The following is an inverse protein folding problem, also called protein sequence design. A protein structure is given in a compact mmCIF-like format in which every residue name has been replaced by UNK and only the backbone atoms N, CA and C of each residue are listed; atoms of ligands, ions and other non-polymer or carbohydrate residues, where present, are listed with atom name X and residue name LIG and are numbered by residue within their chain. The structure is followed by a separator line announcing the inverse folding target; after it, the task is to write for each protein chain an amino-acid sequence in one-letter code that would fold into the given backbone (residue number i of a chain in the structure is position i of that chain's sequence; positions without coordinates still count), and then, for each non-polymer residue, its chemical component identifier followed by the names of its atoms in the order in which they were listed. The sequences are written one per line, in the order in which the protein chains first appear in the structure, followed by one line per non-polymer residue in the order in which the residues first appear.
data_IF_963768357884
#
_entry.id   IF_963768357884
#
_cell.length_a   1.000
_cell.length_b   1.000
_cell.length_c   1.000
_cell.angle_alpha   90.00
_cell.angle_beta   90.00
_cell.angle_gamma   90.00
#
_symmetry.space_group_name_H-M   'P 1'
#
loop_
_entity.id
_entity.type
_entity.pdbx_description
1 polymer ?
#
# COMPACT_ATOMS: atom_id res chain seq x y z
N UNK A 1 -50.45 -38.55 -0.38
CA UNK A 1 -48.80 -38.47 0.05
C UNK A 1 -48.47 -37.38 -0.30
N UNK A 2 -48.21 -36.04 0.06
CA UNK A 2 -47.10 -34.95 0.05
C UNK A 2 -45.90 -34.73 -0.14
N UNK A 3 -45.24 -34.63 -1.13
CA UNK A 3 -43.51 -34.79 -1.47
C UNK A 3 -43.41 -33.29 -1.28
N UNK A 4 -42.68 -32.68 0.30
CA UNK A 4 -42.06 -31.54 0.30
C UNK A 4 -40.82 -31.83 0.10
N UNK A 5 -40.31 -31.04 -1.09
CA UNK A 5 -39.10 -30.97 -1.32
C UNK A 5 -38.69 -29.11 -0.62
N UNK A 6 -37.59 -29.76 -0.10
CA UNK A 6 -36.35 -28.96 0.74
C UNK A 6 -35.54 -28.50 0.34
N UNK A 7 -35.78 -27.39 -0.71
CA UNK A 7 -34.94 -26.98 -1.56
C UNK A 7 -33.57 -26.41 -0.75
N UNK A 8 -32.73 -26.91 -0.30
CA UNK A 8 -31.38 -26.08 0.81
C UNK A 8 -30.88 -25.41 -0.22
N UNK A 9 -30.79 -24.03 0.02
CA UNK A 9 -30.17 -22.99 -0.83
C UNK A 9 -28.58 -22.91 0.15
N UNK A 10 -28.11 -23.42 -0.48
CA UNK A 10 -26.78 -23.10 -0.50
C UNK A 10 -26.27 -21.62 -0.74
N UNK A 11 -25.82 -20.95 0.36
CA UNK A 11 -25.26 -19.97 0.25
C UNK A 11 -23.88 -19.75 0.01
N UNK A 12 -23.12 -19.47 -0.86
CA UNK A 12 -21.90 -19.70 -0.99
C UNK A 12 -21.47 -18.26 -0.49
N UNK A 13 -20.91 -18.25 0.09
CA UNK A 13 -20.27 -16.87 0.73
C UNK A 13 -19.15 -16.66 -0.24
N UNK A 14 -18.79 -15.89 -1.45
CA UNK A 14 -17.86 -15.51 -2.13
C UNK A 14 -17.19 -14.23 -1.16
N UNK A 15 -16.35 -14.82 -0.52
CA UNK A 15 -14.94 -14.10 -0.20
C UNK A 15 -14.55 -13.26 -0.72
N UNK A 16 -14.86 -12.37 -1.33
CA UNK A 16 -14.49 -11.67 -2.52
C UNK A 16 -13.23 -11.39 -2.11
N UNK A 17 -11.61 -11.08 -1.97
CA UNK A 17 -10.40 -10.49 -2.37
C UNK A 17 -11.22 -8.88 -1.81
N UNK A 18 -10.80 -8.64 -0.95
CA UNK A 18 -11.33 -6.76 -1.21
C UNK A 18 -10.09 -5.81 -1.88
N UNK A 19 -10.89 -4.95 -2.74
CA UNK A 19 -9.85 -4.15 -3.40
C UNK A 19 -9.03 -3.22 -2.94
N UNK A 20 -7.48 -2.97 -2.94
CA UNK A 20 -6.79 -2.29 -2.04
C UNK A 20 -7.52 -0.88 -2.63
N UNK A 21 -7.36 -0.16 -1.15
CA UNK A 21 -7.57 0.99 -1.15
C UNK A 21 -6.62 2.36 -1.13
N UNK A 22 -6.56 2.70 -1.69
CA UNK A 22 -5.41 4.05 -1.77
C UNK A 22 -5.47 5.02 -0.60
N UNK A 23 -6.39 5.52 -0.30
CA UNK A 23 -7.17 6.18 1.03
C UNK A 23 -7.04 5.51 2.42
N UNK A 24 -7.06 4.45 2.48
CA UNK A 24 -6.55 3.36 3.79
C UNK A 24 -5.23 3.30 3.82
N UNK A 25 -4.69 3.03 2.59
CA UNK A 25 -3.39 2.94 2.23
C UNK A 25 -2.49 4.01 2.99
N UNK A 26 -3.04 5.24 2.64
CA UNK A 26 -2.33 6.79 3.47
C UNK A 26 -2.57 6.42 4.30
N UNK A 27 -3.50 6.01 5.49
CA UNK A 27 -3.29 6.23 6.92
C UNK A 27 -2.96 5.19 7.53
N UNK A 28 -2.16 4.22 6.88
CA UNK A 28 -1.37 3.00 7.19
C UNK A 28 -0.02 3.66 6.93
N UNK A 29 0.19 4.51 6.10
CA UNK A 29 1.60 4.85 5.79
C UNK A 29 2.23 6.23 6.53
N UNK A 30 1.13 6.68 7.11
CA UNK A 30 0.74 8.15 8.13
C UNK A 30 0.82 7.08 9.41
N UNK A 31 0.52 6.16 9.53
CA UNK A 31 0.26 5.78 11.52
C UNK A 31 1.02 5.11 11.72
N UNK A 32 1.77 4.46 10.48
CA UNK A 32 3.24 3.37 11.14
C UNK A 32 4.68 4.62 10.93
N UNK A 33 4.64 5.63 10.42
CA UNK A 33 5.57 6.56 10.46
C UNK A 33 6.36 6.22 9.00
N UNK A 34 6.21 5.60 7.87
CA UNK A 34 6.91 5.47 6.89
C UNK A 34 6.97 6.76 6.20
N UNK A 35 6.18 7.69 6.37
CA UNK A 35 6.68 9.25 6.30
C UNK A 35 8.07 10.10 6.15
N UNK A 36 7.92 9.38 7.95
CA UNK A 36 9.44 10.03 8.47
C UNK A 36 10.26 9.93 7.55
N UNK A 37 10.48 8.77 6.96
CA UNK A 37 12.11 8.11 6.29
C UNK A 37 11.72 8.44 4.75
N UNK A 38 10.47 8.15 4.49
CA UNK A 38 10.25 8.28 2.31
C UNK A 38 9.48 9.28 2.37
N UNK A 39 9.33 10.46 3.03
CA UNK A 39 8.44 11.31 2.56
C UNK A 39 6.69 11.08 2.56
N UNK A 40 6.07 12.12 2.63
CA UNK A 40 4.58 12.26 3.27
C UNK A 40 3.91 12.00 1.44
N UNK A 41 4.85 12.18 0.36
CA UNK A 41 4.25 11.65 -0.89
C UNK A 41 4.97 10.74 -1.35
N UNK A 42 5.59 10.40 -0.70
CA UNK A 42 6.72 8.91 -0.97
C UNK A 42 7.51 9.08 -1.85
N UNK A 43 8.28 10.43 -2.31
CA UNK A 43 9.37 11.11 -2.90
C UNK A 43 10.85 10.72 -2.37
N UNK A 44 10.98 10.30 -1.27
CA UNK A 44 12.11 10.07 -0.33
C UNK A 44 12.66 11.07 0.72
N UNK A 45 13.73 11.03 1.47
CA UNK A 45 14.02 11.52 2.06
C UNK A 45 15.74 11.03 2.57
N UNK A 46 15.82 10.39 4.46
CA UNK A 46 16.72 9.78 4.41
C UNK A 46 16.22 8.63 4.13
N UNK A 47 15.50 8.07 3.73
CA UNK A 47 14.73 6.65 2.97
C UNK A 47 14.75 6.73 1.48
N UNK A 48 14.47 5.58 0.80
CA UNK A 48 14.28 5.66 -0.47
C UNK A 48 13.15 6.42 -1.20
N UNK A 49 13.19 6.81 -2.23
CA UNK A 49 11.65 7.33 -2.84
C UNK A 49 10.82 5.79 -3.14
N UNK A 50 9.67 6.38 -2.62
CA UNK A 50 8.94 4.88 -3.05
C UNK A 50 7.62 4.93 -4.24
N UNK A 51 7.83 6.48 -4.16
CA UNK A 51 6.59 7.04 -5.34
C UNK A 51 7.05 8.38 -6.41
N UNK A 52 6.73 8.28 -7.65
CA UNK A 52 5.37 7.09 -8.19
C UNK A 52 6.07 5.84 -8.95
N UNK A 53 6.13 5.13 -9.02
CA UNK A 53 5.93 3.72 -9.97
C UNK A 53 6.84 2.98 -9.02
N UNK A 54 5.58 2.81 -7.73
CA UNK A 54 6.65 1.95 -6.65
C UNK A 54 7.48 0.73 -7.34
N UNK A 55 8.33 -0.11 -6.57
CA UNK A 55 8.59 -1.49 -7.55
C UNK A 55 8.02 -2.38 -7.67
N UNK A 56 7.59 -3.68 -8.40
CA UNK A 56 6.68 -4.85 -8.38
C UNK A 56 6.27 -5.29 -6.70
N UNK A 57 4.66 -5.35 -6.76
CA UNK A 57 4.27 -5.59 -5.02
C UNK A 57 5.30 -6.73 -4.77
N UNK A 58 5.49 -7.55 -5.31
CA UNK A 58 5.89 -9.09 -4.66
C UNK A 58 7.81 -8.48 -4.14
N UNK A 59 7.75 -7.62 -4.88
CA UNK A 59 9.41 -7.44 -4.24
C UNK A 59 9.37 -6.56 -3.17
N UNK A 60 8.35 -5.53 -2.93
CA UNK A 60 7.77 -4.34 -2.30
C UNK A 60 6.99 -5.08 -0.56
N UNK A 61 6.48 -5.79 -0.73
CA UNK A 61 5.98 -6.85 -0.06
C UNK A 61 7.32 -7.52 0.75
N UNK A 62 7.83 -8.12 0.14
CA UNK A 62 9.13 -9.26 0.61
C UNK A 62 9.97 -7.88 1.21
N UNK A 63 10.61 -6.70 0.82
CA UNK A 63 11.04 -5.69 1.51
C UNK A 63 10.63 -4.99 2.53
N UNK A 64 9.40 -4.81 2.58
CA UNK A 64 9.04 -4.55 3.99
C UNK A 64 9.35 -5.15 4.97
N UNK A 65 8.32 -6.73 4.69
CA UNK A 65 8.51 -7.82 5.65
C UNK A 65 10.09 -8.35 6.42
N UNK A 66 11.30 -8.01 5.26
CA UNK A 66 12.98 -8.48 5.44
C UNK A 66 13.23 -7.17 4.79
N UNK A 67 13.35 -5.82 5.35
CA UNK A 67 14.27 -5.24 4.51
C UNK A 67 15.79 -5.37 5.18
N UNK A 68 16.57 -4.91 3.74
CA UNK A 68 18.08 -4.77 4.09
C UNK A 68 18.33 -2.85 4.62
N UNK A 69 19.52 -3.11 5.61
CA UNK A 69 19.72 -1.78 6.09
C UNK A 69 19.11 -1.21 7.50
N UNK A 70 19.06 -0.20 7.43
CA UNK A 70 18.46 0.46 8.57
C UNK A 70 16.69 0.51 8.76
N UNK A 71 16.02 0.38 7.63
CA UNK A 71 14.53 0.07 7.94
C UNK A 71 14.10 -0.73 8.96
N UNK A 72 13.06 -0.57 9.95
CA UNK A 72 12.51 -1.32 10.59
C UNK A 72 11.39 -2.54 9.93
N UNK A 73 11.69 -4.20 10.12
CA UNK A 73 10.58 -4.97 9.57
C UNK A 73 9.26 -4.66 9.89
N UNK A 74 8.65 -4.72 9.30
CA UNK A 74 7.04 -4.86 9.96
C UNK A 74 5.99 -6.32 9.21
N UNK A 75 6.25 -7.08 10.26
CA UNK A 75 5.71 -8.58 9.86
C UNK A 75 3.84 -8.10 9.67
N UNK A 76 3.97 -9.52 9.47
CA UNK A 76 1.92 -9.16 9.09
C UNK A 76 1.14 -9.02 10.34
N UNK A 77 1.80 -9.15 11.56
CA UNK A 77 0.82 -8.98 12.82
C UNK A 77 0.58 -7.51 12.97
N UNK A 78 1.79 -6.99 12.49
CA UNK A 78 2.04 -5.33 12.98
C UNK A 78 0.75 -4.61 11.51
N UNK A 79 1.32 -4.96 9.88
CA UNK A 79 0.39 -4.32 8.75
C UNK A 79 0.25 -6.06 8.07
N UNK A 80 -1.14 -6.06 8.09
CA UNK A 80 -1.38 -7.28 7.37
C UNK A 80 -1.38 -6.70 6.26
N UNK A 81 -1.40 -7.79 5.48
CA UNK A 81 -1.20 -8.37 3.72
C UNK A 81 -2.11 -7.11 3.23
N UNK A 82 -3.36 -7.27 4.18
CA UNK A 82 -4.45 -6.42 3.03
C UNK A 82 -4.03 -4.90 3.15
N UNK A 83 -3.59 -4.59 4.47
CA UNK A 83 -2.66 -3.08 4.68
C UNK A 83 -1.57 -2.80 3.78
N UNK A 84 -1.28 -3.77 3.47
CA UNK A 84 0.05 -3.83 2.77
C UNK A 84 0.08 -3.45 1.23
N UNK A 85 -1.02 -4.23 0.81
CA UNK A 85 -1.73 -4.16 -0.33
C UNK A 85 -2.24 -2.62 -0.48
N UNK A 86 -3.23 -2.07 0.35
CA UNK A 86 -3.85 -0.45 0.16
C UNK A 86 -2.45 0.46 0.41
N UNK A 87 -1.78 -0.16 1.15
CA UNK A 87 -0.35 0.84 1.15
C UNK A 87 -0.10 0.84 -0.61
N UNK A 88 0.46 -0.05 -0.96
CA UNK A 88 0.79 0.16 -2.28
C UNK A 88 0.12 1.08 -3.35
N UNK A 89 -0.95 0.69 -3.22
CA UNK A 89 -2.15 1.48 -4.22
C UNK A 89 -1.93 2.79 -3.72
N UNK A 90 -1.55 3.31 -2.32
CA UNK A 90 -1.62 4.64 -2.51
C UNK A 90 -0.39 5.36 -3.04
N UNK A 91 0.54 4.45 -2.75
CA UNK A 91 2.01 4.33 -3.63
C UNK A 91 1.79 4.80 -5.29
N UNK A 92 1.21 3.83 -5.74
CA UNK A 92 0.71 3.84 -7.14
C UNK A 92 -0.08 5.07 -7.69
N UNK A 93 -0.97 5.75 -6.35
CA UNK A 93 -1.58 6.86 -6.59
C UNK A 93 -1.34 8.07 -6.52
N UNK A 94 0.07 8.62 -6.46
CA UNK A 94 0.70 9.44 -5.82
C UNK A 94 1.30 10.13 -7.24
N UNK A 95 1.54 11.57 -7.81
CA UNK A 95 1.49 11.93 -8.47
C UNK A 95 3.30 12.42 -8.51
N UNK A 96 3.93 12.60 -9.88
CA UNK A 96 5.24 12.68 -9.83
C UNK A 96 5.50 14.25 -9.34
N UNK A 97 6.82 14.08 -8.57
CA UNK A 97 7.32 15.03 -7.36
C UNK A 97 7.45 16.70 -8.89
N UNK A 98 7.42 17.65 -8.32
CA UNK A 98 7.69 18.64 -9.36
C UNK A 98 9.16 18.54 -9.88
N UNK A 99 8.78 18.93 -11.28
CA UNK A 99 10.32 18.89 -12.41
C UNK A 99 11.14 20.42 -11.61
N UNK A 100 12.18 20.03 -11.41
CA UNK A 100 13.29 20.95 -10.96
C UNK A 100 13.33 22.33 -11.91
N UNK A 101 13.16 22.36 -13.35
CA UNK A 101 12.83 22.96 -14.11
C UNK A 101 11.86 24.47 -13.54
N UNK A 102 10.53 23.41 -13.27
CA UNK A 102 9.25 24.61 -12.71
C UNK A 102 9.31 25.84 -11.49
N UNK A 103 10.27 25.20 -10.77
CA UNK A 103 10.59 25.54 -9.18
C UNK A 103 11.46 27.07 -9.95
N UNK A 104 10.82 27.93 -9.13
CA UNK A 104 12.12 29.44 -9.54
C UNK A 104 13.16 29.79 -9.26
N UNK A 105 13.25 29.49 -7.59
CA UNK A 105 14.34 29.36 -6.83
C UNK A 105 16.05 28.48 -7.25
N UNK A 106 14.95 27.58 -8.17
CA UNK A 106 16.27 26.49 -8.60
C UNK A 106 16.89 26.47 -10.22
N UNK A 107 16.29 27.62 -10.85
CA UNK A 107 16.47 27.99 -12.69
C UNK A 107 16.88 29.59 -12.45
N UNK A 108 18.10 29.39 -11.75
CA UNK A 108 19.28 30.58 -11.75
C UNK A 108 20.28 30.62 -13.13
#
# INVERSE_FOLDING_TARGET
MRLTIFIAMTMASLLGAQTPSAQNGRKIFDSYGCYQCHGHDGHGGVGARLAPNPIPFATFSRYVRQPAGEMPPYTNKVVSDQELADMYAYLQSLPQPPSAKTIPILNH
#
